data_IF_990072316298
#
_entry.id   IF_990072316298
#
_cell.length_a   1.000
_cell.length_b   1.000
_cell.length_c   1.000
_cell.angle_alpha   90.00
_cell.angle_beta   90.00
_cell.angle_gamma   90.00
#
_symmetry.space_group_name_H-M   'P 1'
#
loop_
_entity.id
_entity.type
_entity.pdbx_description
1 polymer ?
#
# COMPACT_ATOMS: atom_id res chain seq x y z
N UNK A 1 33.02 0.82 -12.77
CA UNK A 1 31.34 0.86 -13.38
C UNK A 1 30.00 0.77 -12.26
N UNK A 2 29.66 1.95 -12.36
CA UNK A 2 27.99 1.96 -11.73
C UNK A 2 27.01 1.31 -12.43
N UNK A 3 25.91 0.75 -12.03
CA UNK A 3 24.85 0.41 -12.44
C UNK A 3 23.78 0.52 -11.40
N UNK A 4 22.72 1.40 -11.71
CA UNK A 4 21.62 1.87 -10.64
C UNK A 4 20.06 2.04 -11.30
N UNK A 5 19.04 1.65 -10.71
CA UNK A 5 18.13 1.89 -11.36
C UNK A 5 17.36 2.77 -10.20
N UNK A 6 17.01 4.11 -10.42
CA UNK A 6 16.48 5.23 -9.40
C UNK A 6 15.04 5.56 -10.00
N UNK A 7 14.17 6.13 -9.18
CA UNK A 7 12.89 6.76 -9.41
C UNK A 7 11.61 6.11 -9.11
N UNK A 8 11.00 5.10 -10.49
CA UNK A 8 10.05 4.20 -9.87
C UNK A 8 10.59 3.00 -9.75
N UNK A 9 12.03 2.94 -9.66
CA UNK A 9 12.49 1.56 -8.99
C UNK A 9 13.43 1.30 -7.34
N UNK A 10 13.41 0.35 -7.10
CA UNK A 10 13.44 -0.18 -5.99
C UNK A 10 15.05 0.46 -5.35
N UNK A 11 15.64 1.50 -6.41
CA UNK A 11 17.18 1.98 -5.82
C UNK A 11 18.42 0.97 -5.44
N UNK A 12 18.08 0.04 -6.65
CA UNK A 12 19.43 -0.83 -6.87
C UNK A 12 20.51 -0.33 -7.02
N UNK A 13 21.58 -0.88 -6.71
CA UNK A 13 23.18 0.00 -7.34
C UNK A 13 23.65 -1.43 -7.26
N UNK A 14 24.29 -1.17 -8.59
CA UNK A 14 25.27 -2.56 -8.81
C UNK A 14 26.92 -1.96 -8.79
N UNK A 15 28.06 -2.11 -8.61
CA UNK A 15 29.35 -2.07 -8.79
C UNK A 15 30.11 -3.22 -9.36
N UNK A 16 30.58 -2.94 -10.46
CA UNK A 16 31.46 -3.63 -11.92
C UNK A 16 32.56 -3.23 -12.02
N UNK A 17 33.32 -4.06 -11.27
CA UNK A 17 34.82 -4.12 -12.27
C UNK A 17 34.71 -4.32 -13.80
N UNK A 18 35.01 -3.61 -14.72
CA UNK A 18 34.48 -3.69 -16.25
C UNK A 18 35.69 -4.53 -16.70
N UNK A 19 37.15 -4.48 -16.31
CA UNK A 19 38.28 -5.02 -16.77
C UNK A 19 38.36 -6.43 -16.72
N UNK A 20 37.97 -7.26 -15.48
CA UNK A 20 37.38 -8.09 -14.98
C UNK A 20 36.05 -9.01 -15.02
N UNK A 21 35.23 -8.24 -15.72
CA UNK A 21 33.79 -8.34 -15.72
C UNK A 21 33.14 -8.88 -14.35
N UNK A 22 33.69 -8.44 -12.83
CA UNK A 22 33.13 -8.98 -12.57
C UNK A 22 32.63 -8.11 -11.05
N UNK A 23 31.30 -8.51 -11.20
CA UNK A 23 30.84 -7.72 -9.96
C UNK A 23 31.31 -7.81 -8.45
N UNK A 24 31.47 -6.61 -7.75
CA UNK A 24 32.23 -6.24 -6.56
C UNK A 24 31.35 -6.02 -5.72
N UNK A 25 30.15 -5.38 -5.68
CA UNK A 25 28.62 -5.02 -4.70
C UNK A 25 27.98 -4.94 -5.62
N UNK A 26 26.75 -5.44 -4.13
CA UNK A 26 25.19 -4.79 -4.76
C UNK A 26 24.91 -4.44 -3.18
N UNK A 27 24.52 -3.03 -3.57
CA UNK A 27 23.86 -1.99 -2.27
C UNK A 27 22.71 -1.10 -2.78
N UNK A 28 21.04 -0.97 -1.79
CA UNK A 28 20.22 -0.23 -1.90
C UNK A 28 20.52 0.76 -1.38
N UNK A 29 20.00 1.60 -2.84
CA UNK A 29 19.86 3.36 -1.75
C UNK A 29 18.33 3.88 -2.49
N UNK A 30 17.19 3.51 -1.88
CA UNK A 30 15.75 3.71 -1.73
C UNK A 30 15.82 5.81 -1.90
N UNK A 31 14.95 6.06 -2.97
CA UNK A 31 14.34 7.83 -2.71
C UNK A 31 15.92 7.80 -3.07
N UNK A 32 16.72 7.96 -3.85
CA UNK A 32 18.33 8.29 -4.78
C UNK A 32 17.63 9.05 -5.61
N UNK A 33 17.87 10.56 -5.79
CA UNK A 33 17.40 10.91 -7.04
C UNK A 33 18.82 11.49 -7.76
N UNK A 34 19.60 11.54 -6.83
CA UNK A 34 21.41 12.12 -7.59
C UNK A 34 22.13 10.82 -7.35
N UNK A 35 23.08 10.29 -8.11
CA UNK A 35 24.70 9.88 -7.79
C UNK A 35 25.35 10.19 -9.03
N UNK A 36 26.62 10.24 -8.54
CA UNK A 36 28.02 10.63 -8.65
C UNK A 36 29.25 9.93 -8.12
N UNK A 37 30.20 10.04 -9.28
CA UNK A 37 31.43 9.52 -8.36
C UNK A 37 32.28 10.48 -7.92
N UNK A 38 32.97 10.27 -7.16
CA UNK A 38 34.36 10.97 -7.05
C UNK A 38 35.24 11.54 -7.65
N UNK A 39 36.12 12.21 -7.44
CA UNK A 39 36.74 12.51 -8.42
C UNK A 39 38.09 11.51 -8.40
N UNK A 40 38.24 11.37 -7.10
CA UNK A 40 39.17 9.98 -6.33
C UNK A 40 38.89 8.81 -6.93
N UNK A 41 37.79 8.40 -7.81
CA UNK A 41 37.69 7.32 -8.46
C UNK A 41 36.93 6.03 -7.55
N UNK A 42 37.02 6.16 -6.22
CA UNK A 42 37.73 5.25 -4.77
C UNK A 42 35.60 5.40 -4.48
N UNK A 43 34.94 6.85 -4.08
CA UNK A 43 34.06 6.79 -3.66
C UNK A 43 32.77 7.56 -4.49
N UNK A 44 31.73 7.39 -4.30
CA UNK A 44 31.09 8.02 -4.99
C UNK A 44 29.39 8.32 -4.01
N UNK A 45 28.92 9.25 -4.01
CA UNK A 45 27.64 9.59 -3.18
C UNK A 45 26.27 9.18 -4.35
N UNK A 46 25.18 8.74 -3.24
CA UNK A 46 23.90 8.83 -3.58
C UNK A 46 23.15 10.20 -2.75
N UNK A 47 22.10 10.97 -3.19
CA UNK A 47 21.97 12.10 -3.01
C UNK A 47 20.06 12.04 -3.14
N UNK A 48 19.77 12.31 -2.32
CA UNK A 48 18.20 12.68 -2.18
C UNK A 48 17.91 14.24 -1.96
N UNK A 49 17.38 14.74 -3.22
CA UNK A 49 17.56 16.37 -3.23
C UNK A 49 16.23 16.67 -3.82
N UNK A 50 15.75 17.78 -3.13
CA UNK A 50 14.56 18.83 -3.97
C UNK A 50 14.51 19.56 -4.94
N UNK A 51 13.49 19.66 -5.86
CA UNK A 51 12.26 19.57 -5.52
C UNK A 51 11.87 18.41 -5.78
N UNK A 52 12.82 17.38 -6.73
CA UNK A 52 12.06 16.41 -7.46
C UNK A 52 11.73 15.38 -5.68
N UNK A 53 12.47 15.16 -4.77
CA UNK A 53 12.14 14.66 -3.84
C UNK A 53 12.45 15.31 -2.50
N UNK A 54 10.84 15.88 -1.67
CA UNK A 54 10.89 16.58 -0.93
C UNK A 54 11.12 16.28 0.98
N UNK A 55 10.91 14.73 0.91
CA UNK A 55 11.19 13.57 1.55
C UNK A 55 12.12 12.85 1.89
N UNK A 56 12.99 12.69 3.32
CA UNK A 56 14.41 12.30 3.21
C UNK A 56 15.19 12.89 2.34
N UNK A 57 15.51 14.38 2.52
CA UNK A 57 16.43 14.66 1.68
C UNK A 57 17.83 14.28 2.49
N UNK A 58 18.54 14.29 1.95
CA UNK A 58 20.29 14.37 2.58
C UNK A 58 21.27 13.60 1.14
N UNK A 59 22.51 13.42 2.12
CA UNK A 59 23.38 12.78 0.72
C UNK A 59 24.12 11.35 1.72
N UNK A 60 24.61 10.75 1.14
CA UNK A 60 25.68 9.32 1.77
C UNK A 60 26.82 9.27 0.87
N UNK A 61 28.07 8.87 1.40
CA UNK A 61 29.15 8.76 0.76
C UNK A 61 29.26 6.80 1.02
N UNK A 62 29.52 6.61 -0.52
CA UNK A 62 30.14 5.20 -0.10
C UNK A 62 31.01 4.86 -0.73
N UNK A 63 31.67 4.09 -0.47
CA UNK A 63 33.08 2.89 -1.16
C UNK A 63 32.82 2.29 -2.32
N UNK A 64 33.41 2.24 -3.48
CA UNK A 64 33.35 1.23 -4.31
C UNK A 64 32.88 -0.56 -4.39
N UNK A 65 33.24 -0.88 -2.84
CA UNK A 65 33.43 -1.93 -2.30
C UNK A 65 31.54 -2.27 -1.45
N UNK A 66 31.23 -1.25 -2.00
CA UNK A 66 29.64 -1.40 -1.27
C UNK A 66 29.08 -0.76 0.32
N UNK A 67 30.23 -0.07 0.54
CA UNK A 67 30.38 -0.05 2.15
C UNK A 67 29.91 1.30 2.19
N UNK A 68 29.06 1.48 3.01
CA UNK A 68 28.64 3.51 3.57
C UNK A 68 29.42 3.90 4.38
N UNK A 69 30.26 4.89 3.88
CA UNK A 69 31.09 5.63 4.94
C UNK A 69 30.81 6.60 5.57
N UNK A 70 29.93 7.56 4.93
CA UNK A 70 28.90 9.08 5.55
C UNK A 70 27.41 8.62 5.04
N UNK A 71 26.46 9.30 6.43
CA UNK A 71 25.69 9.41 6.12
C UNK A 71 25.18 10.96 6.61
N UNK A 72 24.42 11.71 5.73
CA UNK A 72 24.03 13.07 6.67
C UNK A 72 22.84 13.08 6.58
N UNK A 73 21.73 12.98 7.28
CA UNK A 73 20.51 13.39 7.11
C UNK A 73 19.98 15.28 6.68
N UNK A 74 19.35 15.40 6.24
CA UNK A 74 18.76 16.76 6.37
C UNK A 74 17.67 17.29 7.18
N UNK A 75 17.32 18.10 7.75
CA UNK A 75 16.29 18.16 8.23
C UNK A 75 14.89 18.48 7.69
N UNK A 76 14.14 17.86 8.30
CA UNK A 76 12.54 17.98 7.50
C UNK A 76 11.93 19.55 7.27
N UNK A 77 12.53 20.64 8.23
CA UNK A 77 12.35 21.95 7.76
C UNK A 77 13.15 22.71 6.32
N UNK A 78 14.39 21.95 6.21
CA UNK A 78 15.69 22.23 4.91
C UNK A 78 15.05 21.50 4.03
N UNK A 79 15.56 22.10 2.84
CA UNK A 79 15.45 21.29 1.60
C UNK A 79 17.00 21.64 1.22
N UNK A 80 17.44 20.27 0.56
CA UNK A 80 18.68 19.78 0.09
C UNK A 80 18.61 20.11 -1.31
N UNK A 81 18.81 20.58 -2.28
CA UNK A 81 18.65 21.52 -2.75
C UNK A 81 19.63 20.53 -4.48
N UNK A 82 21.00 20.91 -4.08
CA UNK A 82 21.87 19.86 -4.68
C UNK A 82 23.26 19.70 -3.95
N UNK A 83 23.64 18.67 -4.53
CA UNK A 83 25.63 18.30 -3.84
C UNK A 83 26.30 18.37 -4.90
N UNK A 84 27.31 18.51 -5.11
CA UNK A 84 28.36 18.19 -5.90
C UNK A 84 29.80 17.78 -5.31
N UNK A 85 30.68 17.22 -6.00
CA UNK A 85 32.00 16.87 -5.48
C UNK A 85 32.59 18.14 -5.86
N UNK A 86 33.83 18.33 -5.26
CA UNK A 86 34.58 19.47 -5.82
C UNK A 86 35.72 19.14 -6.52
N UNK A 87 35.79 20.19 -7.60
CA UNK A 87 36.52 19.95 -8.94
C UNK A 87 37.84 19.68 -8.77
N UNK A 88 38.64 18.75 -9.27
CA UNK A 88 39.98 18.73 -9.31
C UNK A 88 40.65 19.36 -10.84
N UNK A 89 42.12 19.78 -10.69
CA UNK A 89 42.87 19.06 -12.13
C UNK A 89 43.08 17.94 -12.39
N UNK A 90 43.18 17.98 -14.04
CA UNK A 90 43.49 16.35 -14.31
C UNK A 90 45.19 15.75 -13.38
N UNK A 91 44.63 14.57 -13.23
CA UNK A 91 46.17 13.96 -12.36
C UNK A 91 46.62 14.22 -10.88
N UNK A 92 45.15 15.04 -10.59
CA UNK A 92 45.34 15.03 -8.57
C UNK A 92 45.02 13.84 -8.20
N UNK A 93 44.25 12.61 -8.52
CA UNK A 93 44.28 11.51 -8.25
C UNK A 93 45.04 10.29 -8.82
N UNK A 94 46.00 9.67 -8.30
CA UNK A 94 46.24 8.68 -8.88
C UNK A 94 45.29 7.35 -9.07
N UNK A 95 45.18 6.64 -10.23
CA UNK A 95 44.28 5.17 -10.00
C UNK A 95 45.36 4.25 -9.12
N UNK A 96 44.07 3.98 -8.50
CA UNK A 96 44.26 2.73 -7.66
C UNK A 96 43.56 1.47 -8.01
N UNK A 97 44.40 0.27 -7.42
CA UNK A 97 43.74 -1.03 -7.99
C UNK A 97 42.63 -1.34 -7.12
N UNK A 98 41.56 -1.86 -8.11
CA UNK A 98 40.28 -2.80 -7.78
C UNK A 98 40.81 -3.46 -6.51
N UNK A 99 40.06 -3.41 -5.14
CA UNK A 99 40.01 -4.10 -4.13
C UNK A 99 38.39 -5.38 -3.85
N UNK A 100 38.17 -5.96 -3.99
CA UNK A 100 37.29 -6.58 -3.52
C UNK A 100 36.84 -6.84 -2.12
N UNK A 101 37.83 -6.67 -1.17
CA UNK A 101 37.51 -6.64 0.47
C UNK A 101 36.53 -5.33 0.80
N UNK A 102 35.86 -5.64 1.15
CA UNK A 102 34.88 -4.76 1.94
C UNK A 102 35.61 -4.00 3.09
N UNK A 103 35.64 -2.59 2.97
CA UNK A 103 35.97 -1.85 3.60
C UNK A 103 34.99 -1.37 4.84
N UNK A 104 35.50 -1.06 6.18
CA UNK A 104 34.78 -0.38 7.47
C UNK A 104 33.65 0.30 7.42
N UNK A 105 32.59 0.01 7.38
CA UNK A 105 31.74 1.27 7.38
C UNK A 105 30.78 1.70 8.65
N UNK A 106 30.04 2.70 8.12
CA UNK A 106 29.20 2.60 9.30
C UNK A 106 27.63 1.92 8.89
N UNK A 107 26.63 1.72 9.82
CA UNK A 107 24.95 0.97 9.68
C UNK A 107 24.23 2.44 9.29
N UNK A 108 23.64 2.13 8.25
CA UNK A 108 22.38 3.27 7.89
C UNK A 108 21.42 3.66 8.86
N UNK A 109 21.53 4.87 9.14
CA UNK A 109 20.67 5.11 10.58
C UNK A 109 19.09 5.40 10.37
N UNK A 110 19.09 5.11 9.00
CA UNK A 110 17.16 4.80 8.56
C UNK A 110 17.12 3.42 9.28
N UNK A 111 15.72 3.03 9.58
CA UNK A 111 14.96 1.77 10.28
C UNK A 111 14.90 1.08 8.40
N UNK A 112 15.09 -0.40 8.18
CA UNK A 112 15.19 -1.14 7.06
C UNK A 112 13.91 -1.30 7.30
N UNK A 113 13.00 -1.31 6.70
CA UNK A 113 11.63 -2.55 6.57
C UNK A 113 11.70 -3.43 7.22
N UNK A 114 11.15 -4.16 7.72
CA UNK A 114 11.19 -5.30 7.95
C UNK A 114 10.55 -6.28 6.67
N UNK A 115 11.45 -7.51 6.14
CA UNK A 115 11.06 -8.41 5.38
C UNK A 115 9.68 -9.23 5.49
N UNK A 116 9.15 -8.68 6.86
CA UNK A 116 7.95 -9.74 7.58
C UNK A 116 6.77 -9.73 6.73
N UNK A 117 6.04 -10.49 6.14
CA UNK A 117 5.03 -10.76 6.32
C UNK A 117 3.93 -10.77 6.81
N UNK A 118 3.00 -9.50 6.43
CA UNK A 118 1.95 -8.47 7.52
C UNK A 118 1.03 -10.22 7.77
N UNK A 119 0.95 -10.18 9.42
CA UNK A 119 0.49 -11.10 9.44
C UNK A 119 -1.21 -9.96 10.17
N UNK A 120 -1.93 -10.59 10.08
CA UNK A 120 -3.23 -9.96 10.46
C UNK A 120 -3.22 -10.08 12.36
N UNK A 121 -3.45 -9.09 13.43
CA UNK A 121 -3.60 -9.35 14.67
C UNK A 121 -3.82 -10.83 15.21
N UNK A 122 -4.93 -11.33 14.77
CA UNK A 122 -5.65 -12.65 15.04
C UNK A 122 -5.02 -13.46 14.71
N UNK A 123 -4.41 -13.52 13.55
CA UNK A 123 -3.41 -15.24 13.19
C UNK A 123 -1.80 -15.15 13.61
N UNK A 124 -1.52 -14.00 14.16
CA UNK A 124 0.25 -14.16 15.30
C UNK A 124 -0.11 -15.40 16.07
N UNK A 125 0.94 -15.91 15.71
CA UNK A 125 1.05 -17.57 16.58
C UNK A 125 0.55 -18.91 15.99
N UNK A 126 -0.15 -18.49 15.39
CA UNK A 126 -0.56 -19.94 14.42
C UNK A 126 -0.12 -20.56 13.53
N UNK A 127 0.00 -21.83 13.27
CA UNK A 127 1.03 -22.12 12.14
C UNK A 127 0.10 -21.92 11.23
N UNK A 128 0.17 -21.87 9.95
CA UNK A 128 -0.09 -21.69 8.90
C UNK A 128 0.05 -23.35 8.35
N UNK A 129 -0.76 -24.41 7.79
CA UNK A 129 -0.17 -26.00 7.11
C UNK A 129 -1.08 -25.41 5.53
N UNK A 130 -1.64 -24.13 5.58
CA UNK A 130 -1.98 -23.94 4.24
C UNK A 130 -0.45 -23.93 2.74
N UNK A 131 -0.23 -25.81 2.13
CA UNK A 131 0.63 -25.10 1.13
C UNK A 131 -0.34 -24.95 -0.92
N UNK A 132 -0.56 -23.74 -0.97
CA UNK A 132 -0.93 -23.98 -2.10
C UNK A 132 -0.89 -24.26 -3.23
N UNK A 133 0.50 -25.38 -3.26
CA UNK A 133 1.19 -25.97 -4.62
C UNK A 133 1.20 -27.30 -3.64
N UNK A 134 -0.32 -28.24 -3.76
CA UNK A 134 -0.05 -29.72 -4.00
C UNK A 134 -0.89 -30.47 -4.43
N UNK A 135 -0.94 -29.82 -5.51
CA UNK A 135 -1.30 -30.34 -7.00
C UNK A 135 -0.97 -31.28 -8.03
N UNK A 136 0.37 -31.21 -7.42
CA UNK A 136 1.35 -32.53 -8.32
C UNK A 136 1.87 -33.40 -7.40
N UNK A 137 1.44 -34.26 -6.70
CA UNK A 137 1.90 -35.81 -6.48
C UNK A 137 0.89 -37.08 -6.43
N UNK A 138 0.58 -37.58 -7.37
CA UNK A 138 -0.23 -38.98 -7.08
C UNK A 138 0.40 -39.94 -6.43
N UNK A 139 0.35 -40.23 -5.42
CA UNK A 139 0.91 -41.10 -4.57
C UNK A 139 0.25 -41.83 -3.55
N UNK A 140 0.07 -43.30 -3.47
CA UNK A 140 -0.73 -43.35 -2.58
C UNK A 140 -0.05 -43.97 -0.89
N UNK A 141 -1.18 -42.85 -0.01
CA UNK A 141 -0.52 -43.35 1.46
C UNK A 141 -1.74 -44.24 1.39
N UNK A 142 -1.04 -45.35 2.85
CA UNK A 142 -1.81 -46.25 3.81
C UNK A 142 -2.61 -46.07 4.39
N UNK A 143 -4.39 -46.66 4.59
CA UNK A 143 -4.51 -46.81 5.72
C UNK A 143 -4.48 -46.75 6.94
N UNK A 144 -5.31 -45.52 7.52
CA UNK A 144 -4.94 -45.30 9.39
C UNK A 144 -6.64 -45.21 9.01
N UNK A 145 -7.04 -46.32 9.87
CA UNK A 145 -8.37 -45.75 10.79
C UNK A 145 -8.86 -44.56 11.66
N UNK A 146 -9.06 -43.60 11.53
CA UNK A 146 -9.94 -42.96 12.22
C UNK A 146 -11.46 -42.80 12.55
N UNK A 147 -11.58 -43.68 13.41
CA UNK A 147 -12.80 -43.33 13.89
C UNK A 147 -13.74 -41.74 14.15
N UNK A 148 -14.65 -41.21 13.54
CA UNK A 148 -14.83 -39.66 13.52
C UNK A 148 -15.29 -39.68 14.79
N UNK A 149 -14.53 -38.64 15.45
CA UNK A 149 -15.15 -38.18 16.72
C UNK A 149 -17.07 -37.92 16.89
N UNK A 150 -17.29 -37.86 18.13
CA UNK A 150 -19.03 -37.10 18.28
C UNK A 150 -19.13 -36.27 17.79
N UNK A 151 -18.53 -35.08 17.43
CA UNK A 151 -19.06 -34.06 16.56
C UNK A 151 -19.02 -33.73 15.22
N UNK A 152 -18.20 -35.05 14.54
CA UNK A 152 -18.49 -34.76 13.16
C UNK A 152 -19.33 -36.01 12.73
N UNK A 153 -20.53 -36.96 13.65
CA UNK A 153 -21.47 -37.22 13.76
C UNK A 153 -22.60 -36.95 13.82
N UNK A 154 -22.29 -35.61 14.59
CA UNK A 154 -23.41 -35.25 14.76
C UNK A 154 -23.46 -33.69 13.69
N UNK A 155 -22.67 -32.85 13.17
CA UNK A 155 -22.65 -32.64 11.81
C UNK A 155 -22.88 -33.23 10.67
N UNK A 156 -22.70 -34.46 10.39
CA UNK A 156 -23.42 -34.91 9.79
C UNK A 156 -24.51 -35.64 9.45
N UNK A 157 -25.31 -36.17 10.55
CA UNK A 157 -26.75 -35.45 10.93
C UNK A 157 -27.42 -34.57 10.65
N UNK A 158 -27.05 -33.58 10.73
CA UNK A 158 -27.32 -32.44 10.97
C UNK A 158 -27.45 -31.87 9.27
N UNK A 159 -26.37 -32.50 8.73
CA UNK A 159 -25.90 -32.25 6.95
C UNK A 159 -27.47 -32.74 6.32
N UNK A 160 -27.21 -34.42 6.64
CA UNK A 160 -28.10 -35.57 5.97
C UNK A 160 -30.17 -34.65 6.38
N UNK A 161 -30.41 -34.08 7.85
CA UNK A 161 -31.39 -33.46 8.07
C UNK A 161 -31.87 -32.21 7.12
N UNK A 162 -30.69 -31.74 7.18
CA UNK A 162 -31.03 -30.35 5.91
C UNK A 162 -31.29 -30.80 4.69
N UNK A 163 -30.74 -31.87 4.11
CA UNK A 163 -30.87 -32.00 2.37
C UNK A 163 -31.71 -32.56 2.63
N UNK A 164 -32.51 -33.98 3.56
CA UNK A 164 -34.08 -34.36 3.68
C UNK A 164 -34.69 -32.95 3.62
N UNK A 165 -35.09 -31.98 4.22
CA UNK A 165 -36.25 -31.26 4.52
C UNK A 165 -36.18 -30.12 2.99
N UNK A 166 -35.01 -30.13 2.24
CA UNK A 166 -35.02 -29.41 1.36
C UNK A 166 -35.67 -30.53 -0.08
N UNK A 167 -35.16 -31.48 0.10
CA UNK A 167 -36.09 -32.60 -0.71
C UNK A 167 -37.33 -32.42 -0.74
N UNK A 168 -37.50 -32.57 0.32
CA UNK A 168 -39.06 -32.58 0.96
C UNK A 168 -39.37 -31.46 0.12
N UNK A 169 -39.35 -30.11 0.08
CA UNK A 169 -39.70 -28.66 -0.10
C UNK A 169 -39.85 -28.74 -1.71
N UNK A 170 -38.93 -29.78 -2.44
CA UNK A 170 -38.43 -29.75 -3.77
C UNK A 170 -39.46 -30.14 -4.51
N UNK A 171 -40.21 -31.37 -3.64
CA UNK A 171 -41.17 -32.56 -4.22
C UNK A 171 -42.28 -31.79 -4.07
N UNK A 172 -42.58 -30.28 -3.45
CA UNK A 172 -43.45 -29.78 -3.12
C UNK A 172 -44.18 -28.73 -4.81
N UNK A 173 -42.61 -28.49 -5.11
CA UNK A 173 -43.13 -27.32 -6.12
C UNK A 173 -43.04 -28.15 -7.43
N UNK A 174 -43.59 -29.28 -8.09
CA UNK A 174 -43.41 -29.83 -9.55
C UNK A 174 -44.79 -30.38 -9.78
N UNK A 175 -45.61 -29.44 -9.16
CA UNK A 175 -46.89 -29.44 -10.36
C UNK A 175 -47.28 -28.40 -11.31
N UNK A 176 -47.55 -28.69 -12.50
CA UNK A 176 -48.14 -27.57 -13.86
C UNK A 176 -46.59 -26.82 -14.07
N UNK A 177 -45.79 -27.31 -14.99
CA UNK A 177 -45.68 -27.05 -16.52
C UNK A 177 -46.00 -26.04 -17.13
N UNK A 178 -44.44 -25.90 -18.08
CA UNK A 178 -44.48 -25.75 -19.44
C UNK A 178 -44.68 -24.34 -20.36
N UNK A 179 -44.14 -23.64 -20.85
CA UNK A 179 -43.41 -24.32 -21.92
C UNK A 179 -42.42 -22.90 -22.64
N UNK A 180 -40.81 -23.22 -22.99
CA UNK A 180 -40.26 -22.90 -24.57
C UNK A 180 -39.49 -21.29 -24.90
N UNK A 181 -38.21 -21.51 -24.78
CA UNK A 181 -37.18 -20.59 -25.44
C UNK A 181 -37.72 -20.00 -26.99
N UNK A 182 -36.82 -20.02 -27.85
CA UNK A 182 -36.03 -18.80 -27.57
C UNK A 182 -35.13 -17.56 -28.31
N UNK A 183 -34.06 -17.34 -28.01
CA UNK A 183 -33.39 -16.02 -29.10
C UNK A 183 -33.95 -14.86 -29.73
N UNK A 184 -32.70 -14.14 -29.26
CA UNK A 184 -32.03 -13.43 -30.46
C UNK A 184 -31.53 -12.04 -29.89
N UNK A 185 -30.09 -11.19 -30.93
CA UNK A 185 -29.53 -10.04 -30.47
C UNK A 185 -30.50 -8.80 -30.74
N UNK A 186 -29.95 -7.60 -30.72
CA UNK A 186 -29.35 -6.12 -31.67
C UNK A 186 -30.22 -5.20 -30.78
N UNK A 187 -29.22 -4.52 -30.22
CA UNK A 187 -28.67 -3.06 -30.85
C UNK A 187 -29.71 -1.83 -30.62
N UNK A 188 -29.33 -0.95 -30.06
CA UNK A 188 -29.65 0.79 -29.61
C UNK A 188 -31.13 1.37 -29.97
N UNK A 189 -31.81 1.82 -29.28
CA UNK A 189 -32.28 3.61 -29.85
C UNK A 189 -32.89 4.57 -28.72
N UNK A 190 -32.77 5.54 -28.37
CA UNK A 190 -33.24 6.43 -27.91
C UNK A 190 -34.63 7.01 -27.16
N UNK A 191 -35.28 8.32 -26.84
CA UNK A 191 -36.36 8.49 -26.52
C UNK A 191 -37.57 8.41 -25.22
N UNK A 192 -37.01 9.05 -24.60
CA UNK A 192 -38.26 10.54 -23.79
C UNK A 192 -39.43 10.02 -23.48
N UNK A 193 -39.61 10.37 -22.36
CA UNK A 193 -41.00 10.83 -21.89
C UNK A 193 -42.22 10.66 -20.78
N UNK A 194 -42.48 10.34 -19.92
CA UNK A 194 -43.39 11.40 -19.36
C UNK A 194 -43.59 11.40 -17.72
N UNK A 195 -43.21 12.61 -16.84
CA UNK A 195 -44.09 13.43 -16.59
C UNK A 195 -45.38 12.43 -15.20
N UNK A 196 -45.00 12.37 -14.09
CA UNK A 196 -45.90 13.17 -13.47
C UNK A 196 -45.31 13.98 -12.09
N UNK A 197 -45.75 15.53 -11.94
CA UNK A 197 -45.08 16.13 -11.42
C UNK A 197 -45.87 16.17 -10.11
N UNK A 198 -45.97 16.36 -9.05
CA UNK A 198 -46.13 17.13 -7.99
C UNK A 198 -45.12 18.22 -7.14
N UNK A 199 -45.15 19.52 -7.09
CA UNK A 199 -44.32 20.49 -6.46
C UNK A 199 -44.89 20.74 -4.98
N UNK A 200 -43.93 21.33 -4.51
CA UNK A 200 -43.81 22.06 -3.28
C UNK A 200 -42.75 22.81 -2.90
N UNK A 201 -42.24 24.16 -3.23
CA UNK A 201 -40.86 24.55 -3.46
C UNK A 201 -40.52 25.20 -2.40
N UNK A 202 -39.44 25.36 -1.95
CA UNK A 202 -38.41 25.97 -1.19
C UNK A 202 -36.92 26.74 -1.76
N UNK A 203 -36.54 27.26 -2.20
CA UNK A 203 -35.34 28.21 -2.53
C UNK A 203 -34.07 27.50 -2.44
N UNK A 204 -33.08 26.92 -3.19
CA UNK A 204 -31.80 26.97 -3.14
C UNK A 204 -31.21 26.14 -4.06
N UNK A 205 -31.83 26.53 -5.29
CA UNK A 205 -31.00 26.41 -6.89
C UNK A 205 -29.81 27.47 -6.98
N UNK A 206 -28.91 26.93 -6.56
CA UNK A 206 -27.47 28.24 -7.16
C UNK A 206 -26.35 27.05 -6.54
N UNK A 207 -26.12 25.52 -7.32
CA UNK A 207 -25.10 24.87 -6.61
C UNK A 207 -24.52 24.54 -7.66
N UNK A 208 -24.00 25.62 -9.16
CA UNK A 208 -23.92 24.34 -10.36
C UNK A 208 -22.24 23.69 -10.70
N UNK A 209 -21.67 23.39 -9.29
CA UNK A 209 -20.30 22.92 -9.33
C UNK A 209 -20.65 21.39 -8.94
N UNK A 210 -20.19 20.07 -9.52
CA UNK A 210 -20.39 19.22 -9.28
C UNK A 210 -19.37 18.61 -8.04
N UNK A 211 -18.25 19.73 -8.43
CA UNK A 211 -16.72 19.01 -7.58
C UNK A 211 -17.09 20.00 -5.60
N UNK A 212 -18.24 21.02 -6.17
CA UNK A 212 -18.60 21.91 -4.37
C UNK A 212 -19.68 20.88 -3.76
N UNK A 213 -20.44 20.17 -4.68
CA UNK A 213 -21.10 18.87 -3.99
C UNK A 213 -20.44 17.52 -3.55
N UNK A 214 -19.23 16.98 -3.92
CA UNK A 214 -18.54 16.50 -2.93
C UNK A 214 -17.78 16.81 -2.14
N UNK A 215 -17.40 17.70 -1.99
CA UNK A 215 -16.46 18.48 -0.99
C UNK A 215 -17.81 18.85 0.09
N UNK A 216 -18.85 19.27 0.18
CA UNK A 216 -19.88 19.24 0.82
C UNK A 216 -20.33 17.84 1.30
N UNK A 217 -20.48 16.81 0.46
CA UNK A 217 -20.71 15.41 1.16
C UNK A 217 -19.48 15.05 2.27
N UNK A 218 -18.17 15.28 1.79
CA UNK A 218 -17.33 15.19 2.45
C UNK A 218 -17.37 15.38 3.95
N UNK A 219 -17.45 16.80 4.41
CA UNK A 219 -17.38 17.42 5.42
C UNK A 219 -18.92 17.01 5.99
N UNK A 220 -20.08 16.72 5.57
CA UNK A 220 -20.76 16.25 6.46
C UNK A 220 -20.45 14.74 7.04
N UNK A 221 -20.02 13.95 6.30
CA UNK A 221 -19.71 12.52 6.75
C UNK A 221 -18.11 12.74 7.95
N UNK A 222 -17.57 13.72 7.98
CA UNK A 222 -16.51 13.92 8.87
C UNK A 222 -17.32 14.36 10.06
N UNK A 223 -18.05 15.38 9.75
CA UNK A 223 -19.05 15.58 10.94
C UNK A 223 -19.79 14.52 11.57
N UNK A 224 -19.97 14.05 11.05
CA UNK A 224 -21.13 12.84 11.46
C UNK A 224 -20.11 11.55 12.42
N UNK A 225 -18.73 11.83 12.26
CA UNK A 225 -17.65 11.01 12.53
C UNK A 225 -17.46 11.85 13.80
N UNK A 226 -17.53 13.02 14.30
CA UNK A 226 -17.33 13.70 15.03
C UNK A 226 -18.42 13.31 16.11
N UNK A 227 -19.56 13.69 15.67
CA UNK A 227 -21.13 13.78 16.31
C UNK A 227 -20.65 12.38 16.91
N UNK A 228 -20.49 11.10 16.58
CA UNK A 228 -20.28 9.90 17.19
C UNK A 228 -19.23 10.08 18.15
N UNK A 229 -17.95 10.57 18.01
CA UNK A 229 -17.38 10.77 18.76
C UNK A 229 -17.36 11.57 20.30
N UNK A 230 -18.03 12.21 20.10
CA UNK A 230 -18.65 13.73 21.06
C UNK A 230 -20.09 12.41 22.04
N UNK A 231 -20.66 11.52 21.63
CA UNK A 231 -21.49 10.65 22.16
C UNK A 231 -21.05 9.87 22.67
N UNK A 232 -19.69 9.13 22.30
CA UNK A 232 -18.63 8.48 22.91
C UNK A 232 -18.01 8.73 24.12
N UNK A 233 -17.80 10.11 23.71
CA UNK A 233 -17.19 10.75 24.97
C UNK A 233 -18.06 11.03 25.91
N UNK A 234 -19.60 11.79 25.69
CA UNK A 234 -20.82 11.85 26.76
C UNK A 234 -20.51 10.54 27.43
N UNK A 235 -20.61 9.13 26.92
CA UNK A 235 -20.92 8.09 27.33
C UNK A 235 -20.05 7.42 28.30
N UNK A 236 -19.03 8.80 28.58
CA UNK A 236 -18.04 8.01 29.35
C UNK A 236 -16.85 7.25 29.08
N UNK A 237 -17.01 7.01 27.74
CA UNK A 237 -15.38 6.47 26.80
C UNK A 237 -14.21 7.31 27.15
N UNK A 238 -13.43 6.71 27.25
CA UNK A 238 -11.79 7.08 27.47
C UNK A 238 -11.20 7.35 25.58
N UNK A 239 -11.51 8.73 25.10
CA UNK A 239 -11.06 8.77 23.73
C UNK A 239 -9.71 9.08 23.87
N UNK A 240 -8.67 8.58 22.87
CA UNK A 240 -7.57 8.83 22.75
C UNK A 240 -6.93 10.19 22.44
N UNK A 241 -6.16 11.02 22.56
CA UNK A 241 -5.64 12.09 22.57
C UNK A 241 -5.58 12.51 20.86
N UNK A 242 -5.81 11.76 19.82
CA UNK A 242 -6.31 11.92 18.47
C UNK A 242 -7.56 12.00 17.99
N UNK A 243 -8.69 11.44 19.11
CA UNK A 243 -9.72 11.86 18.54
C UNK A 243 -10.71 13.18 19.25
N UNK A 244 -10.34 13.53 20.50
CA UNK A 244 -10.30 14.73 21.50
C UNK A 244 -9.78 16.04 19.87
N UNK A 245 -8.81 16.17 19.37
CA UNK A 245 -8.40 16.65 18.53
C UNK A 245 -9.05 17.15 17.01
N UNK A 246 -9.69 15.79 16.81
CA UNK A 246 -10.86 15.48 15.79
C UNK A 246 -11.99 16.56 16.28
N UNK A 247 -12.46 16.11 17.64
CA UNK A 247 -13.33 16.99 18.17
C UNK A 247 -13.37 18.55 17.97
N UNK A 248 -12.26 19.05 18.86
CA UNK A 248 -11.57 20.35 18.60
C UNK A 248 -11.45 21.44 16.94
N UNK A 249 -11.31 20.28 16.35
CA UNK A 249 -11.61 21.29 14.54
C UNK A 249 -12.71 20.80 13.92
N UNK A 250 -13.67 20.44 14.94
CA UNK A 250 -15.45 20.70 14.33
C UNK A 250 -15.74 22.01 13.90
N UNK A 251 -15.31 22.53 14.95
CA UNK A 251 -15.85 24.42 14.67
C UNK A 251 -15.72 24.73 13.42
N UNK A 252 -13.82 24.23 13.16
CA UNK A 252 -13.47 24.70 11.66
C UNK A 252 -14.13 24.16 10.28
N UNK A 253 -14.57 22.66 11.09
CA UNK A 253 -15.01 21.80 9.93
C UNK A 253 -16.40 22.46 9.59
N UNK A 254 -17.32 23.13 10.62
CA UNK A 254 -18.84 23.60 10.15
C UNK A 254 -18.51 24.83 9.88
N UNK A 255 -17.53 25.78 9.95
CA UNK A 255 -17.58 27.11 9.27
C UNK A 255 -16.43 27.07 7.47
N UNK A 256 -16.36 25.85 7.28
CA UNK A 256 -15.93 25.97 6.08
C UNK A 256 -16.97 24.80 5.09
N UNK A 257 -18.11 24.26 5.81
CA UNK A 257 -19.22 23.87 5.46
C UNK A 257 -19.92 24.73 4.78
N UNK A 258 -20.16 25.67 6.07
CA UNK A 258 -21.29 27.15 5.69
C UNK A 258 -20.16 28.05 4.43
N UNK A 259 -19.26 27.95 4.30
CA UNK A 259 -18.81 29.00 3.56
C UNK A 259 -19.01 28.09 1.76
N UNK A 260 -18.85 26.96 1.89
CA UNK A 260 -19.27 26.05 0.58
C UNK A 260 -20.59 26.14 0.28
N UNK A 261 -21.35 26.78 1.10
CA UNK A 261 -22.99 26.23 1.11
C UNK A 261 -23.47 27.81 0.73
N UNK A 262 -23.11 28.90 1.15
CA UNK A 262 -22.86 30.03 0.85
C UNK A 262 -22.73 31.01 -0.83
#
# INVERSE_FOLDING_TARGET
MILAGFGNLSGGIQLWDVVNKKLIAEISAPDTTLLEWSPDGEHFMTATTAPRLRMGNGFKIWHYSGTLLYERPWNKQEELWEVLWQTFPLDTFKEKPISYKAVEGIAPSQPQASKQVYRPPSARGQTITFKLHDDDEFGPKPNTDSNPSKAALKAKKKREAKKAKKELEAIAVSSQSQTNNPTTNGQVSNTSSKYQSNVVASESDLIEDPEKQKKIKRLKSKLDQISKLKEQLSAGKQLEINQLDKIKKEAELIKELEELIL
#
